data_IF_931485335204
#
_entry.id   IF_931485335204
#
_cell.length_a   1.000
_cell.length_b   1.000
_cell.length_c   1.000
_cell.angle_alpha   90.00
_cell.angle_beta   90.00
_cell.angle_gamma   90.00
#
_symmetry.space_group_name_H-M   'P 1'
#
loop_
_entity.id
_entity.type
_entity.pdbx_description
1 polymer ?
#
# COMPACT_ATOMS: atom_id res chain seq x y z
N UNK A 1 18.05 16.72 15.46
CA UNK A 1 17.86 15.19 14.99
C UNK A 1 16.99 14.68 15.80
N UNK A 2 16.07 15.29 16.60
CA UNK A 2 15.10 14.62 17.13
C UNK A 2 13.70 14.36 16.74
N UNK A 3 13.28 15.32 15.65
CA UNK A 3 11.48 15.45 15.09
C UNK A 3 11.62 14.26 13.85
N UNK A 4 12.33 14.61 13.00
CA UNK A 4 12.29 14.25 11.90
C UNK A 4 12.51 12.35 11.71
N UNK A 5 13.53 11.98 12.80
CA UNK A 5 13.75 10.49 12.90
C UNK A 5 12.18 9.89 13.45
N UNK A 6 11.72 10.96 14.46
CA UNK A 6 10.55 10.46 15.10
C UNK A 6 9.03 10.26 14.59
N UNK A 7 9.17 11.23 13.43
CA UNK A 7 7.73 10.95 12.13
C UNK A 7 7.94 10.07 11.19
N UNK A 8 9.48 9.65 10.58
CA UNK A 8 10.08 8.60 10.12
C UNK A 8 9.37 7.16 10.82
N UNK A 9 9.80 6.89 12.27
CA UNK A 9 9.20 6.25 12.78
C UNK A 9 7.97 5.61 12.69
N UNK A 10 7.15 6.87 13.39
CA UNK A 10 5.60 6.94 13.32
C UNK A 10 4.99 6.36 11.99
N UNK A 11 5.36 7.46 11.05
CA UNK A 11 4.78 6.51 9.64
C UNK A 11 5.16 4.93 9.32
N UNK A 12 6.68 4.63 9.49
CA UNK A 12 6.63 2.96 9.70
C UNK A 12 5.87 2.11 10.21
N UNK A 13 5.63 2.90 11.81
CA UNK A 13 4.47 1.50 12.86
C UNK A 13 3.23 2.00 12.13
N UNK A 14 2.84 2.63 11.69
CA UNK A 14 1.29 2.99 10.45
C UNK A 14 1.25 2.33 9.93
N UNK A 15 2.21 2.01 9.30
CA UNK A 15 2.22 1.09 7.72
C UNK A 15 2.29 -0.70 8.20
N UNK A 16 2.89 -1.08 9.53
CA UNK A 16 2.96 -1.91 10.38
C UNK A 16 1.71 -2.37 10.79
N UNK A 17 1.15 -1.56 11.36
CA UNK A 17 -0.22 -1.61 11.97
C UNK A 17 -1.38 -1.60 10.85
N UNK A 18 -0.80 -1.05 9.89
CA UNK A 18 -2.07 -1.18 8.62
C UNK A 18 -2.04 -2.40 8.39
N UNK A 19 -0.84 -2.79 8.40
CA UNK A 19 -0.82 -4.53 7.59
C UNK A 19 -1.26 -5.27 8.34
N UNK A 20 -1.05 -5.22 10.07
CA UNK A 20 -1.86 -5.83 10.97
C UNK A 20 -3.19 -6.02 11.07
N UNK A 21 -4.12 -4.78 10.07
CA UNK A 21 -5.37 -5.08 10.65
C UNK A 21 -6.30 -4.78 10.06
N UNK A 22 -5.27 -5.00 8.38
CA UNK A 22 -6.68 -5.04 7.25
C UNK A 22 -7.69 -5.89 7.71
N UNK A 23 -8.91 -5.65 7.47
CA UNK A 23 -9.99 -6.53 7.76
C UNK A 23 -9.76 -7.57 6.44
N UNK A 24 -10.95 -8.83 6.83
CA UNK A 24 -10.22 -10.16 6.51
C UNK A 24 -12.03 -10.11 5.38
N UNK A 25 -11.18 -9.26 4.17
CA UNK A 25 -11.67 -8.84 2.87
C UNK A 25 -11.18 -9.27 1.41
N UNK A 26 -11.78 -9.92 0.61
CA UNK A 26 -10.87 -9.52 -0.76
C UNK A 26 -10.72 -8.24 -0.76
N UNK A 27 -11.84 -7.38 -1.06
CA UNK A 27 -11.59 -6.12 -1.21
C UNK A 27 -11.51 -4.91 -0.13
N UNK A 28 -10.37 -4.21 -0.37
CA UNK A 28 -10.55 -2.83 0.88
C UNK A 28 -11.07 -2.22 0.68
N UNK A 29 -12.03 -1.23 0.94
CA UNK A 29 -12.36 0.19 0.66
C UNK A 29 -11.04 1.25 0.44
N UNK A 30 -11.51 2.55 -0.39
CA UNK A 30 -10.70 2.98 -0.72
C UNK A 30 -9.93 4.26 0.33
N UNK A 31 -10.32 4.05 1.55
CA UNK A 31 -9.71 4.77 2.49
C UNK A 31 -8.54 3.87 3.14
N UNK A 32 -8.01 2.89 2.97
CA UNK A 32 -7.32 1.98 3.34
C UNK A 32 -5.83 2.59 2.21
N UNK A 33 -6.48 2.61 1.04
CA UNK A 33 -5.54 3.28 -0.13
C UNK A 33 -5.04 4.64 0.30
N UNK A 34 -5.62 5.22 0.44
CA UNK A 34 -5.73 7.10 1.07
C UNK A 34 -4.56 6.71 2.21
N UNK A 35 -4.91 5.87 3.38
CA UNK A 35 -4.12 6.07 4.72
C UNK A 35 -2.95 6.08 4.33
N UNK A 36 -2.19 4.58 3.41
CA UNK A 36 -1.05 3.75 3.36
C UNK A 36 -0.20 4.84 1.77
N UNK A 37 -1.19 5.55 1.40
CA UNK A 37 -0.21 6.67 0.44
C UNK A 37 0.01 8.03 0.73
N UNK A 38 -0.62 8.13 2.04
CA UNK A 38 -0.78 9.78 2.85
C UNK A 38 0.86 8.98 4.30
N UNK A 39 0.76 7.95 4.62
CA UNK A 39 2.28 7.37 4.98
C UNK A 39 3.29 7.63 4.17
N UNK A 40 3.26 7.25 3.00
CA UNK A 40 4.30 7.43 1.75
C UNK A 40 4.56 8.85 1.89
N UNK A 41 3.53 9.73 1.67
CA UNK A 41 3.59 10.98 1.08
C UNK A 41 4.58 11.95 2.36
N UNK A 42 4.27 11.21 3.36
CA UNK A 42 5.07 11.64 4.87
C UNK A 42 6.72 11.30 4.42
N UNK A 43 6.79 10.07 4.36
CA UNK A 43 8.24 9.76 4.21
C UNK A 43 8.69 10.49 3.16
N UNK A 44 8.29 10.40 1.91
CA UNK A 44 8.43 11.26 0.62
C UNK A 44 9.03 12.46 1.06
N UNK A 45 8.45 13.44 2.09
CA UNK A 45 8.89 14.57 2.49
C UNK A 45 10.67 14.28 3.14
N UNK A 46 10.89 13.65 3.86
CA UNK A 46 11.61 13.38 4.68
C UNK A 46 13.10 13.05 3.31
N UNK A 47 12.26 12.68 2.16
CA UNK A 47 13.94 12.39 1.23
C UNK A 47 13.53 10.47 0.98
N UNK A 48 12.82 10.30 1.40
CA UNK A 48 12.22 8.53 0.51
C UNK A 48 12.72 8.41 -0.75
N UNK A 49 12.64 8.15 -1.76
CA UNK A 49 12.55 7.75 -3.35
C UNK A 49 11.79 6.46 -3.25
N UNK A 50 10.21 6.48 -2.88
CA UNK A 50 9.70 5.62 -2.66
C UNK A 50 7.71 5.78 -3.23
N UNK A 51 7.97 6.92 -4.32
CA UNK A 51 6.60 7.36 -4.97
C UNK A 51 6.17 6.35 -6.08
N UNK A 52 6.87 4.94 -6.29
CA UNK A 52 6.58 3.93 -7.07
C UNK A 52 5.25 3.04 -6.40
N UNK A 53 5.67 2.91 -5.23
CA UNK A 53 4.96 1.84 -3.99
C UNK A 53 3.84 2.71 -3.75
N UNK A 54 3.71 3.74 -4.42
CA UNK A 54 2.00 3.93 -4.05
C UNK A 54 0.86 3.08 -4.91
N UNK A 55 -0.32 3.29 -4.63
CA UNK A 55 -1.55 2.92 -4.64
C UNK A 55 -1.70 3.56 -5.98
N UNK A 56 -1.76 3.45 -7.78
CA UNK A 56 -2.23 4.51 -7.91
C UNK A 56 -3.98 4.45 -8.26
N UNK A 57 -3.86 5.62 -8.92
CA UNK A 57 -5.99 5.79 -8.89
C UNK A 57 -6.65 4.78 -9.62
N UNK A 58 -5.78 3.53 -10.67
CA UNK A 58 -6.30 2.99 -11.64
C UNK A 58 -6.73 1.76 -10.91
N UNK A 59 -5.99 1.57 -9.71
CA UNK A 59 -5.95 0.10 -8.82
C UNK A 59 -7.68 0.55 -7.71
N UNK A 60 -7.88 1.40 -7.68
CA UNK A 60 -9.21 2.07 -6.80
C UNK A 60 -10.24 2.28 -7.53
N UNK A 61 -11.60 1.18 -7.28
CA UNK A 61 -12.23 1.27 -8.84
C UNK A 61 -13.44 0.42 -7.96
N UNK A 62 -14.79 0.82 -8.26
CA UNK A 62 -16.24 0.38 -7.85
C UNK A 62 -16.04 -1.29 -8.63
N UNK A 63 -16.44 -1.88 -7.56
CA UNK A 63 -16.94 -3.68 -7.70
C UNK A 63 -18.19 -3.79 -8.49
N UNK A 64 -18.62 -5.00 -9.02
CA UNK A 64 -19.97 -5.25 -9.79
C UNK A 64 -20.11 -5.87 -8.48
N UNK A 65 -21.92 -5.31 -8.42
CA UNK A 65 -22.94 -5.96 -7.03
C UNK A 65 -23.64 -6.70 -8.03
N UNK A 66 -23.87 -6.53 -9.16
CA UNK A 66 -24.80 -7.79 -9.64
C UNK A 66 -25.55 -7.23 -10.96
N UNK A 67 -26.17 -7.72 -11.65
CA UNK A 67 -26.24 -7.39 -13.04
C UNK A 67 -27.75 -7.72 -13.17
N UNK A 68 -28.51 -7.74 -14.51
CA UNK A 68 -29.84 -7.99 -14.70
C UNK A 68 -29.32 -8.67 -16.81
N UNK A 69 -28.92 -10.16 -16.47
CA UNK A 69 -28.78 -10.77 -17.20
C UNK A 69 -29.54 -10.38 -18.72
N UNK A 70 -30.97 -10.37 -19.07
CA UNK A 70 -31.62 -9.92 -19.91
C UNK A 70 -31.71 -8.83 -20.52
N UNK A 71 -31.41 -7.80 -19.85
CA UNK A 71 -31.20 -6.53 -20.43
C UNK A 71 -29.65 -5.98 -20.76
N UNK A 72 -28.73 -6.92 -20.51
CA UNK A 72 -27.50 -6.86 -20.41
C UNK A 72 -26.73 -5.88 -19.43
N UNK A 73 -27.55 -5.01 -18.32
CA UNK A 73 -27.11 -4.14 -17.79
C UNK A 73 -26.00 -4.23 -16.27
N UNK A 74 -25.16 -4.23 -15.76
CA UNK A 74 -24.26 -4.17 -14.65
C UNK A 74 -24.44 -3.45 -13.97
N UNK A 75 -24.76 -3.09 -12.17
CA UNK A 75 -24.52 -2.47 -11.22
C UNK A 75 -23.31 -2.76 -10.36
N UNK A 76 -22.60 -1.77 -9.62
CA UNK A 76 -21.60 -1.20 -9.73
C UNK A 76 -22.23 -1.00 -7.98
N UNK A 77 -21.02 -0.97 -6.91
CA UNK A 77 -21.19 -0.22 -6.01
C UNK A 77 -20.79 1.20 -6.05
N UNK A 78 -21.44 1.96 -4.99
CA UNK A 78 -21.05 3.47 -5.05
C UNK A 78 -19.74 3.55 -4.19
N UNK A 79 -18.92 2.48 -3.20
CA UNK A 79 -17.79 2.88 -2.78
C UNK A 79 -16.72 2.40 -3.80
N UNK A 80 -15.61 2.54 -4.00
CA UNK A 80 -14.44 2.46 -4.20
C UNK A 80 -13.71 1.27 -3.38
N UNK A 81 -12.98 0.20 -4.03
CA UNK A 81 -12.26 -0.68 -3.31
C UNK A 81 -10.63 -1.35 -4.36
N UNK A 82 -9.70 -1.38 -3.63
CA UNK A 82 -8.28 -2.13 -4.27
C UNK A 82 -8.52 -3.56 -3.55
N UNK A 83 -7.97 -4.12 -4.36
CA UNK A 83 -7.85 -5.43 -4.04
C UNK A 83 -6.65 -5.79 -2.99
N UNK A 84 -7.26 -6.71 -2.24
CA UNK A 84 -6.44 -6.61 -1.00
C UNK A 84 -5.13 -7.30 -1.20
N UNK A 85 -4.63 -8.09 -2.13
CA UNK A 85 -3.57 -8.70 -3.22
C UNK A 85 -2.68 -7.57 -3.00
N UNK A 86 -3.13 -6.63 -4.34
CA UNK A 86 -2.55 -5.64 -4.77
C UNK A 86 -1.98 -3.97 -3.28
N UNK A 87 -2.54 -4.15 -2.52
CA UNK A 87 -2.39 -4.06 -1.11
C UNK A 87 -1.58 -3.95 -0.58
N UNK A 88 -1.33 -5.64 -0.46
CA UNK A 88 -0.09 -5.71 0.97
C UNK A 88 0.57 -6.04 -0.28
N UNK A 89 1.41 -6.30 -1.75
CA UNK A 89 2.11 -6.34 -2.47
C UNK A 89 3.13 -5.45 -2.11
N UNK A 90 2.38 -4.31 -2.38
CA UNK A 90 3.01 -2.54 -2.19
C UNK A 90 3.20 -2.28 -1.31
N UNK A 91 2.38 -2.25 -0.28
CA UNK A 91 2.95 -2.47 1.20
C UNK A 91 4.16 -3.06 1.99
N UNK A 92 3.80 -4.53 1.17
CA UNK A 92 5.42 -5.39 1.75
C UNK A 92 6.48 -5.07 0.96
N UNK A 93 6.40 -4.58 -0.19
CA UNK A 93 7.97 -3.71 -1.20
C UNK A 93 8.04 -2.70 -0.10
N UNK A 94 7.12 -1.76 -0.11
CA UNK A 94 7.95 -0.94 0.91
C UNK A 94 8.32 -1.05 2.54
N UNK A 95 7.91 -1.84 3.14
CA UNK A 95 8.49 -2.34 4.48
C UNK A 95 10.06 -2.91 4.18
N UNK A 96 9.55 -3.70 2.99
CA UNK A 96 11.03 -4.45 2.61
C UNK A 96 11.96 -3.70 2.58
N UNK A 97 11.55 -2.19 1.51
CA UNK A 97 12.45 -1.36 1.13
C UNK A 97 13.69 -0.92 2.14
N UNK A 98 12.42 -0.53 3.57
CA UNK A 98 13.66 -0.11 4.55
C UNK A 98 14.45 -1.35 5.21
N UNK A 99 13.43 -2.04 5.40
CA UNK A 99 14.24 -3.91 6.07
C UNK A 99 15.75 -3.64 5.15
N UNK A 100 16.15 -4.19 3.53
CA UNK A 100 17.18 -3.87 2.84
C UNK A 100 18.12 -2.98 3.12
N UNK A 101 17.26 -1.43 3.44
CA UNK A 101 18.11 -0.62 3.86
C UNK A 101 19.25 -0.66 5.43
N UNK A 102 19.14 -1.87 5.49
CA UNK A 102 20.00 -1.97 6.67
C UNK A 102 21.05 -2.61 6.36
N UNK A 103 22.53 -2.51 6.03
CA UNK A 103 23.87 -2.44 4.85
C UNK A 103 23.99 -4.33 5.80
N UNK A 104 24.12 -4.57 6.46
CA UNK A 104 24.75 -5.73 6.76
C UNK A 104 24.53 -7.24 6.34
N UNK A 105 23.85 -7.07 5.27
CA UNK A 105 23.36 -8.41 4.36
C UNK A 105 24.50 -8.13 2.59
N UNK A 106 25.59 -8.08 3.05
CA UNK A 106 26.31 -8.80 1.71
C UNK A 106 25.87 -9.90 1.03
N UNK A 107 25.31 -9.44 0.25
CA UNK A 107 24.91 -10.76 -1.48
C UNK A 107 25.87 -10.74 -1.99
N UNK A 108 26.15 -12.12 -1.52
CA UNK A 108 26.95 -12.63 -2.01
C UNK A 108 27.08 -13.42 -3.42
N UNK A 109 26.77 -12.29 -4.56
CA UNK A 109 27.08 -12.38 -6.39
C UNK A 109 28.77 -12.57 -6.53
N UNK A 110 29.25 -13.99 -5.97
CA UNK A 110 30.39 -14.21 -6.81
C UNK A 110 30.23 -14.38 -8.03
N UNK A 111 30.72 -13.86 -9.36
CA UNK A 111 30.89 -14.45 -10.28
C UNK A 111 31.98 -15.18 -10.19
N UNK A 112 32.01 -16.55 -10.73
CA UNK A 112 33.12 -17.39 -10.99
C UNK A 112 33.89 -17.14 -12.87
#
# INVERSE_FOLDING_TARGET
MSNDQTEIKKAYVNLMALKQNLPQKHDLEEKYANMFNAELDRLIKFGFEIEDFKIPSQEVRCIVTGGNYASGKTYYSNEKYVEKHIFLMKLDAVLSYFAISNPETTIGFKLD
#
